data_IF_759805450006
#
_entry.id   IF_759805450006
#
_cell.length_a   1.000
_cell.length_b   1.000
_cell.length_c   1.000
_cell.angle_alpha   90.00
_cell.angle_beta   90.00
_cell.angle_gamma   90.00
#
_symmetry.space_group_name_H-M   'P 1'
#
loop_
_entity.id
_entity.type
_entity.pdbx_description
1 polymer ?
#
# COMPACT_ATOMS: atom_id res chain seq x y z
N UNK A 1 -11.98 -15.85 35.01
CA UNK A 1 -12.15 -16.83 33.89
C UNK A 1 -11.73 -16.01 32.66
N UNK A 2 -10.74 -16.40 32.13
CA UNK A 2 -10.46 -15.62 30.37
C UNK A 2 -11.18 -16.41 29.61
N UNK A 3 -11.70 -15.15 28.46
CA UNK A 3 -12.34 -15.97 27.52
C UNK A 3 -11.55 -16.77 26.77
N UNK A 4 -12.56 -17.68 25.78
CA UNK A 4 -11.77 -18.13 24.98
C UNK A 4 -10.91 -17.77 23.64
N UNK A 5 -9.62 -17.41 23.45
CA UNK A 5 -9.13 -16.83 22.65
C UNK A 5 -9.23 -17.47 21.02
N UNK A 6 -10.90 -16.55 20.58
CA UNK A 6 -10.74 -16.76 19.38
C UNK A 6 -10.26 -16.91 18.24
N UNK A 7 -9.53 -18.13 17.57
CA UNK A 7 -8.72 -17.66 16.85
C UNK A 7 -9.11 -16.92 15.55
N UNK A 8 -8.42 -16.09 14.94
CA UNK A 8 -8.49 -14.75 14.15
C UNK A 8 -9.13 -15.88 12.86
N UNK A 9 -10.15 -15.44 12.48
CA UNK A 9 -10.57 -15.66 11.42
C UNK A 9 -9.36 -16.07 9.81
N UNK A 10 -9.21 -17.41 8.96
CA UNK A 10 -8.18 -17.65 8.13
C UNK A 10 -8.32 -16.42 7.35
N UNK A 11 -7.20 -15.81 6.77
CA UNK A 11 -7.56 -14.80 6.19
C UNK A 11 -7.29 -15.47 4.08
N UNK A 12 -7.79 -16.13 4.52
CA UNK A 12 -7.36 -16.93 3.17
C UNK A 12 -6.14 -17.11 2.53
N UNK A 13 -5.87 -18.01 1.23
CA UNK A 13 -5.10 -18.20 0.81
C UNK A 13 -3.96 -17.06 -0.32
N UNK A 14 -2.75 -16.70 0.53
CA UNK A 14 -1.95 -15.38 1.01
C UNK A 14 -0.56 -15.97 0.31
N UNK A 15 0.14 -14.98 -1.01
CA UNK A 15 1.36 -15.19 -0.94
C UNK A 15 2.14 -14.28 -0.60
N UNK A 16 3.44 -14.34 0.23
CA UNK A 16 4.06 -13.06 0.16
C UNK A 16 5.31 -12.63 -0.40
N UNK A 17 4.75 -11.12 -0.33
CA UNK A 17 6.11 -10.64 -1.21
C UNK A 17 6.93 -9.92 -0.64
N UNK A 18 8.02 -9.99 -1.23
CA UNK A 18 9.19 -9.44 -0.14
C UNK A 18 9.38 -8.10 -1.09
N UNK A 19 9.42 -6.91 -0.97
CA UNK A 19 10.04 -5.60 -1.97
C UNK A 19 11.79 -5.67 -1.73
N UNK A 20 11.97 -4.87 -2.48
CA UNK A 20 13.60 -4.09 -2.17
C UNK A 20 13.49 -3.26 -1.70
N UNK A 21 14.26 -2.00 -1.02
CA UNK A 21 14.30 -0.81 -0.12
C UNK A 21 13.39 0.39 -1.56
N UNK A 22 12.29 1.15 -0.41
CA UNK A 22 11.46 1.71 -1.12
C UNK A 22 12.34 3.41 -0.49
N UNK A 23 12.07 4.67 -0.86
CA UNK A 23 12.58 5.85 -0.44
C UNK A 23 11.77 5.75 0.99
N UNK A 24 12.41 6.21 2.09
CA UNK A 24 12.49 6.79 3.65
C UNK A 24 10.85 7.52 3.48
N UNK A 25 11.28 8.70 2.74
CA UNK A 25 9.81 9.37 3.06
C UNK A 25 8.79 9.12 2.57
N UNK A 26 8.45 8.59 1.54
CA UNK A 26 7.24 8.05 0.68
C UNK A 26 7.02 6.38 1.49
N UNK A 27 7.73 5.53 2.26
CA UNK A 27 7.55 4.79 3.65
C UNK A 27 7.26 5.36 4.54
N UNK A 28 7.43 6.57 5.08
CA UNK A 28 6.77 7.07 6.48
C UNK A 28 5.37 7.49 6.09
N UNK A 29 5.24 8.20 4.71
CA UNK A 29 3.70 8.49 4.43
C UNK A 29 3.15 7.01 4.24
N UNK A 30 3.34 5.87 3.84
CA UNK A 30 2.65 4.92 3.52
C UNK A 30 2.59 4.44 5.27
N UNK A 31 3.43 4.17 6.06
CA UNK A 31 2.93 4.05 7.13
C UNK A 31 2.11 4.77 7.73
N UNK A 32 1.83 6.05 7.75
CA UNK A 32 1.30 6.87 8.32
C UNK A 32 -0.32 6.42 7.52
N UNK A 33 -0.39 6.51 6.95
CA UNK A 33 -1.54 6.29 5.93
C UNK A 33 -2.16 4.98 6.85
N UNK A 34 -1.77 3.74 6.76
CA UNK A 34 -1.84 2.55 6.89
C UNK A 34 -2.32 2.63 8.51
N UNK A 35 -2.01 3.57 9.41
CA UNK A 35 -2.00 3.80 11.05
C UNK A 35 -3.37 4.76 11.24
N UNK A 36 -3.49 5.49 9.93
CA UNK A 36 -4.71 6.04 9.79
C UNK A 36 -5.89 5.22 10.07
N UNK A 37 -5.56 4.15 8.78
CA UNK A 37 -6.55 3.42 9.01
C UNK A 37 -6.48 1.80 9.76
N UNK A 38 -6.26 2.01 11.14
CA UNK A 38 -6.04 1.55 11.85
C UNK A 38 -4.54 0.09 11.67
N UNK A 39 -4.11 0.05 10.80
CA UNK A 39 -3.58 -1.23 10.12
C UNK A 39 -2.23 -0.69 10.10
N UNK A 40 -1.19 -1.94 10.25
CA UNK A 40 0.44 -1.95 9.28
C UNK A 40 -0.07 -2.08 8.10
N UNK A 41 0.94 -1.27 7.60
CA UNK A 41 1.59 -0.91 5.79
C UNK A 41 1.75 -1.95 4.88
N UNK A 42 1.89 -3.42 5.85
CA UNK A 42 1.63 -4.57 4.64
C UNK A 42 -0.03 -5.29 4.70
N UNK A 43 -0.73 -5.43 5.25
CA UNK A 43 -2.21 -5.61 5.22
C UNK A 43 -3.08 -4.48 4.70
N UNK A 44 -2.26 -2.79 4.40
CA UNK A 44 -2.83 -1.82 3.75
C UNK A 44 -2.64 -1.95 2.54
N UNK A 45 -1.05 -2.12 2.41
CA UNK A 45 -1.19 -2.61 0.96
C UNK A 45 -1.61 -4.03 0.32
N UNK A 46 -1.83 -4.52 1.09
CA UNK A 46 -2.31 -6.01 0.49
C UNK A 46 -3.71 -5.99 -0.73
N UNK A 47 -4.74 -4.87 0.64
CA UNK A 47 -5.69 -4.34 0.28
C UNK A 47 -5.93 -3.58 -0.96
N UNK A 48 -5.06 -2.75 -0.76
CA UNK A 48 -4.88 -1.77 -1.69
C UNK A 48 -4.80 -2.39 -3.01
N UNK A 49 -3.96 -3.20 -2.81
CA UNK A 49 -3.50 -4.06 -4.41
C UNK A 49 -4.80 -5.00 -4.91
N UNK A 50 -5.53 -5.79 -3.92
CA UNK A 50 -7.16 -5.84 -4.31
C UNK A 50 -7.84 -4.78 -4.65
N UNK A 51 -8.02 -3.73 -4.29
CA UNK A 51 -9.28 -2.76 -4.79
C UNK A 51 -8.37 -2.35 -6.66
N UNK A 52 -7.05 -2.47 -6.54
CA UNK A 52 -6.24 -2.01 -7.99
C UNK A 52 -6.74 -2.65 -9.24
N UNK A 53 -6.81 -3.98 -8.25
CA UNK A 53 -6.80 -5.48 -9.53
C UNK A 53 -8.62 -5.03 -9.70
N UNK A 54 -8.97 -4.66 -8.84
CA UNK A 54 -10.84 -4.88 -9.24
C UNK A 54 -11.43 -5.56 -8.42
N UNK A 55 -10.69 -6.35 -7.00
CA UNK A 55 -11.16 -7.47 -6.37
C UNK A 55 -11.45 -7.25 -5.32
N UNK A 56 -12.53 -6.33 -4.65
CA UNK A 56 -13.04 -5.59 -3.57
C UNK A 56 -13.59 -6.85 -2.57
N UNK A 57 -13.49 -7.92 -3.23
CA UNK A 57 -14.53 -9.17 -2.18
C UNK A 57 -13.44 -9.70 -1.44
N UNK A 58 -11.65 -9.77 -1.97
CA UNK A 58 -10.83 -10.33 -1.35
C UNK A 58 -9.70 -8.85 -0.42
N UNK A 59 -10.80 -7.73 -0.15
CA UNK A 59 -10.09 -7.21 0.79
C UNK A 59 -10.44 -7.54 2.46
N UNK A 60 -9.92 -7.40 2.90
CA UNK A 60 -9.88 -8.05 4.40
C UNK A 60 -9.66 -6.92 5.70
N UNK A 61 -8.48 -6.57 5.73
CA UNK A 61 -8.04 -5.51 7.04
C UNK A 61 -8.99 -3.85 6.87
N UNK A 62 -8.87 -3.50 5.34
CA UNK A 62 -9.31 -2.13 5.07
C UNK A 62 -10.89 -2.47 5.26
N UNK A 63 -11.33 -0.95 5.55
CA UNK A 63 -13.17 -0.45 5.83
C UNK A 63 -13.02 -0.64 4.31
N UNK A 64 -13.61 -0.38 3.46
CA UNK A 64 -14.14 -0.02 2.02
C UNK A 64 -15.20 1.27 2.04
N UNK A 65 -15.71 0.85 3.23
CA UNK A 65 -16.83 2.11 3.43
C UNK A 65 -16.20 3.64 4.14
N UNK A 66 -15.41 3.75 4.96
CA UNK A 66 -14.61 4.44 5.35
C UNK A 66 -12.95 4.78 4.85
N UNK A 67 -12.67 3.93 3.70
CA UNK A 67 -11.82 4.21 2.93
C UNK A 67 -11.50 5.80 2.22
N UNK A 68 -10.88 6.86 2.88
CA UNK A 68 -10.39 7.48 2.67
C UNK A 68 -9.08 7.55 1.79
N UNK A 69 -8.50 7.85 0.54
CA UNK A 69 -7.78 7.25 -0.41
C UNK A 69 -6.86 8.71 -0.07
N UNK A 70 -7.50 10.36 0.17
CA UNK A 70 -6.98 11.66 -0.64
C UNK A 70 -6.85 12.03 0.85
N UNK A 71 -6.49 11.23 2.00
CA UNK A 71 -5.69 11.96 3.27
C UNK A 71 -4.35 12.53 3.40
N UNK A 72 -4.51 13.47 3.91
CA UNK A 72 -2.98 14.00 4.23
C UNK A 72 -2.55 13.37 5.54
N UNK A 73 -1.57 12.52 5.20
CA UNK A 73 -1.08 11.98 7.22
C UNK A 73 0.18 12.86 7.16
N UNK A 74 0.18 13.32 8.48
CA UNK A 74 1.86 13.51 8.81
C UNK A 74 2.81 12.73 8.71
N UNK A 75 3.75 12.32 7.88
CA UNK A 75 4.35 11.54 7.78
C UNK A 75 5.10 10.79 9.18
N UNK A 76 5.30 9.22 9.44
CA UNK A 76 5.47 8.20 10.35
C UNK A 76 6.96 7.82 10.56
N UNK A 77 7.77 7.66 11.22
CA UNK A 77 9.25 6.96 10.69
C UNK A 77 9.19 5.84 10.98
N UNK A 78 9.50 4.67 10.01
CA UNK A 78 9.30 3.67 9.75
C UNK A 78 10.69 3.11 10.58
N UNK A 79 10.23 1.85 11.29
CA UNK A 79 11.93 1.36 11.93
C UNK A 79 12.63 0.52 11.47
N UNK A 80 11.89 0.11 10.16
CA UNK A 80 12.49 -0.91 8.83
C UNK A 80 13.04 -0.31 7.28
N UNK A 81 13.62 0.41 7.24
CA UNK A 81 13.77 1.22 5.65
C UNK A 81 14.03 0.29 4.38
N UNK A 82 14.57 -0.84 4.57
CA UNK A 82 15.53 -1.69 3.71
C UNK A 82 14.46 -2.36 2.72
N UNK A 83 13.07 -3.33 3.67
CA UNK A 83 12.21 -3.38 2.24
C UNK A 83 11.08 -4.13 3.25
N UNK A 84 10.46 -3.68 2.81
CA UNK A 84 8.63 -4.52 3.34
C UNK A 84 7.85 -5.75 2.93
N UNK A 85 7.42 -6.05 3.45
CA UNK A 85 6.79 -7.49 3.24
C UNK A 85 5.17 -7.34 3.25
N UNK A 86 4.90 -7.59 2.29
CA UNK A 86 2.96 -7.62 1.55
C UNK A 86 2.33 -8.96 1.78
N UNK A 87 1.63 -9.74 2.27
CA UNK A 87 0.98 -10.60 1.34
C UNK A 87 -1.17 -10.42 1.31
N UNK A 88 -0.67 -10.52 -0.07
CA UNK A 88 -1.94 -9.94 -1.01
C UNK A 88 -2.41 -11.94 -1.19
N UNK A 89 -3.35 -11.30 -1.53
CA UNK A 89 -4.64 -12.50 -2.13
C UNK A 89 -3.75 -13.40 -3.36
N UNK A 90 -4.01 -14.83 -3.36
CA UNK A 90 -3.23 -15.40 -4.37
C UNK A 90 -3.40 -15.02 -5.55
N UNK A 91 -4.95 -15.04 -5.55
CA UNK A 91 -5.28 -14.17 -7.02
C UNK A 91 -4.89 -12.62 -7.34
N UNK A 92 -5.00 -11.75 -6.47
CA UNK A 92 -4.30 -10.47 -6.72
C UNK A 92 -2.55 -10.81 -7.07
N UNK A 93 -1.94 -11.44 -6.43
CA UNK A 93 -0.76 -12.05 -6.50
C UNK A 93 -0.59 -12.56 -8.20
N UNK A 94 -1.47 -13.44 -8.56
CA UNK A 94 -0.84 -13.74 -10.01
C UNK A 94 -1.00 -12.60 -11.12
N UNK A 95 -2.40 -12.15 -10.51
CA UNK A 95 -2.72 -10.92 -11.51
C UNK A 95 -1.28 -9.38 -11.72
N UNK A 96 -0.98 -9.15 -10.32
CA UNK A 96 0.23 -8.50 -10.10
C UNK A 96 1.75 -8.98 -10.66
N UNK A 97 1.58 -10.54 -10.86
CA UNK A 97 2.99 -10.62 -11.43
C UNK A 97 2.85 -11.02 -12.54
N UNK A 98 1.49 -10.73 -13.54
CA UNK A 98 1.83 -10.64 -15.17
C UNK A 98 1.57 -9.19 -15.26
N UNK A 99 1.44 -8.61 -14.51
CA UNK A 99 1.50 -6.96 -15.05
C UNK A 99 2.88 -6.43 -14.60
N UNK A 100 3.64 -6.75 -13.94
CA UNK A 100 5.05 -6.93 -13.46
C UNK A 100 5.81 -7.58 -14.70
N UNK A 101 5.35 -8.75 -14.96
CA UNK A 101 6.52 -9.23 -16.32
C UNK A 101 6.04 -8.39 -17.56
N UNK A 102 5.30 -7.82 -17.64
CA UNK A 102 4.78 -7.38 -19.02
C UNK A 102 5.62 -6.08 -19.04
N UNK A 103 6.03 -5.25 -17.74
CA UNK A 103 6.69 -4.41 -17.93
C UNK A 103 7.91 -4.83 -17.62
N UNK A 104 8.20 -5.98 -17.47
CA UNK A 104 9.90 -6.20 -17.02
C UNK A 104 10.51 -5.74 -16.12
N UNK A 105 9.46 -5.59 -14.92
CA UNK A 105 10.04 -5.37 -13.70
C UNK A 105 10.08 -6.51 -12.70
N UNK A 106 10.77 -6.78 -11.33
CA UNK A 106 10.63 -7.71 -10.41
C UNK A 106 9.51 -7.23 -10.03
N UNK A 107 8.81 -8.11 -9.14
CA UNK A 107 7.59 -8.09 -8.52
C UNK A 107 7.16 -7.06 -7.21
N UNK A 108 8.92 -7.03 -7.02
CA UNK A 108 9.02 -5.93 -5.21
C UNK A 108 8.64 -4.41 -6.11
N UNK A 109 9.73 -4.54 -7.06
CA UNK A 109 9.52 -3.21 -7.66
C UNK A 109 8.21 -2.41 -8.43
N UNK A 110 7.33 -3.61 -8.97
CA UNK A 110 6.23 -3.49 -9.50
C UNK A 110 5.53 -2.76 -7.79
N UNK A 111 5.47 -3.61 -6.87
CA UNK A 111 4.53 -3.54 -5.52
C UNK A 111 4.69 -1.87 -5.10
N UNK A 112 6.42 -1.63 -4.94
CA UNK A 112 6.61 -0.29 -4.89
C UNK A 112 6.23 0.70 -5.25
N UNK A 113 6.55 0.82 -6.81
CA UNK A 113 5.95 1.86 -7.57
C UNK A 113 4.31 2.03 -7.59
N UNK A 114 3.33 0.97 -7.59
CA UNK A 114 2.43 1.34 -6.74
C UNK A 114 1.88 1.98 -5.94
N UNK A 115 2.36 1.89 -4.72
CA UNK A 115 3.03 2.35 -3.49
C UNK A 115 2.81 4.13 -3.81
N UNK A 116 3.81 4.01 -4.45
CA UNK A 116 4.60 5.43 -5.04
C UNK A 116 3.63 6.45 -5.70
N UNK A 117 3.03 5.69 -6.23
CA UNK A 117 1.95 5.81 -7.10
C UNK A 117 0.72 6.44 -6.57
N UNK A 118 0.63 5.71 -5.35
CA UNK A 118 -0.90 5.53 -4.29
C UNK A 118 -0.34 6.95 -3.69
N UNK A 119 0.60 6.92 -3.18
CA UNK A 119 0.95 8.65 -2.18
C UNK A 119 1.28 9.76 -2.67
N UNK A 120 1.95 9.72 -4.06
CA UNK A 120 2.09 10.97 -5.30
C UNK A 120 0.82 11.54 -5.56
N UNK A 121 -0.21 10.53 -5.67
CA UNK A 121 -2.00 11.23 -5.86
C UNK A 121 -2.26 11.58 -5.64
N UNK A 122 -1.85 11.56 -4.25
CA UNK A 122 -2.63 12.56 -3.37
C UNK A 122 -2.09 13.85 -2.49
N UNK A 123 -0.57 14.09 -2.91
CA UNK A 123 0.37 14.84 -2.78
C UNK A 123 -0.27 16.05 -3.84
N UNK A 124 -0.39 16.89 -3.32
CA UNK A 124 -1.36 18.51 -4.98
C UNK A 124 0.17 18.45 -5.51
N UNK A 125 0.33 18.29 -6.69
CA UNK A 125 1.35 18.57 -7.79
C UNK A 125 1.53 19.69 -7.64
N UNK A 126 1.69 20.80 -6.71
CA UNK A 126 1.86 22.05 -6.40
C UNK A 126 3.61 22.21 -6.69
N UNK A 127 4.05 21.98 -7.57
CA UNK A 127 4.96 23.05 -7.97
C UNK A 127 4.98 23.36 -9.57
N UNK A 128 3.65 23.86 -9.49
CA UNK A 128 3.16 24.53 -10.28
C UNK A 128 4.08 26.07 -10.14
N UNK A 129 4.97 25.95 -11.00
CA UNK A 129 6.52 27.48 -11.30
C UNK A 129 5.15 28.31 -11.11
N UNK A 130 5.13 29.85 -11.03
CA UNK A 130 4.34 30.89 -11.29
C UNK A 130 5.38 31.66 -11.86
N UNK A 131 5.45 31.58 -13.13
CA UNK A 131 6.01 32.62 -13.59
C UNK A 131 5.32 33.55 -13.24
N UNK A 132 6.34 34.53 -12.54
CA UNK A 132 5.91 36.17 -12.90
C UNK A 132 6.02 36.60 -13.72
N UNK A 133 4.43 36.94 -14.28
CA UNK A 133 3.97 37.93 -15.08
C UNK A 133 4.43 39.06 -15.01
N UNK A 134 5.68 40.18 -15.13
CA UNK A 134 5.95 41.09 -15.01
C UNK A 134 7.04 41.91 -14.15
N UNK A 135 8.07 42.14 -14.86
CA UNK A 135 8.55 43.31 -14.98
C UNK A 135 9.15 44.05 -16.55
#
# INVERSE_FOLDING_TARGET
>A
MDAPKRGRPHKGNRQAIKTESMDATLKSQLVARAKHHGLDYGPYVADLLALDVGRPDLVHDLDIQTLDLDIDVKPEPCDNPNYFLTRPAREVHAIISQRAAKERISLGKYVIRFCEDHIRKVMPTDQQEVLPIGA
#
